data_IF_428361720954
#
_entry.id   IF_428361720954
#
_cell.length_a   1.000
_cell.length_b   1.000
_cell.length_c   1.000
_cell.angle_alpha   90.00
_cell.angle_beta   90.00
_cell.angle_gamma   90.00
#
_symmetry.space_group_name_H-M   'P 1'
#
loop_
_entity.id
_entity.type
_entity.pdbx_description
1 polymer ?
#
# COMPACT_ATOMS: atom_id res chain seq x y z
N UNK A 1 3.30 -25.83 -2.95
CA UNK A 1 4.16 -25.83 -1.71
C UNK A 1 4.44 -26.76 -0.52
N UNK A 2 5.07 -26.72 -0.72
CA UNK A 2 6.07 -28.58 -0.36
C UNK A 2 5.92 -28.10 1.56
N UNK A 3 5.34 -26.94 1.75
CA UNK A 3 5.20 -27.31 3.61
C UNK A 3 3.45 -27.01 3.78
N UNK A 4 2.83 -26.64 2.90
CA UNK A 4 1.40 -25.79 2.94
C UNK A 4 0.65 -26.54 2.04
N UNK A 5 1.17 -27.82 1.27
CA UNK A 5 0.22 -28.60 0.30
C UNK A 5 -0.43 -27.60 -0.66
N UNK A 6 -0.37 -26.16 -0.71
CA UNK A 6 -1.25 -25.71 -1.96
C UNK A 6 -0.56 -25.65 -3.08
N UNK A 7 -1.15 -26.12 -3.74
CA UNK A 7 -0.91 -25.96 -5.36
C UNK A 7 -1.32 -25.41 -6.56
N UNK A 8 -1.30 -24.74 -7.39
CA UNK A 8 -1.69 -23.66 -8.24
C UNK A 8 -0.83 -23.83 -9.60
N UNK A 9 -1.68 -22.71 -10.46
CA UNK A 9 -0.46 -22.57 -11.30
C UNK A 9 -0.27 -20.84 -11.11
N UNK A 10 0.77 -20.27 -12.00
CA UNK A 10 1.16 -18.92 -11.68
C UNK A 10 0.42 -18.13 -11.22
N UNK A 11 -0.71 -17.76 -11.98
CA UNK A 11 -2.14 -16.98 -11.66
C UNK A 11 -2.33 -17.37 -10.45
N UNK A 12 -2.59 -18.39 -10.00
CA UNK A 12 -3.53 -18.60 -8.65
C UNK A 12 -2.49 -18.13 -7.34
N UNK A 13 -1.21 -18.52 -7.82
CA UNK A 13 0.21 -17.68 -6.74
C UNK A 13 -0.14 -16.24 -6.71
N UNK A 14 -0.26 -15.43 -8.00
CA UNK A 14 -0.21 -14.14 -7.81
C UNK A 14 -1.20 -13.71 -7.16
N UNK A 15 -2.37 -13.98 -7.21
CA UNK A 15 -3.83 -13.82 -6.80
C UNK A 15 -3.20 -14.10 -4.76
N UNK A 16 -2.89 -14.95 -4.60
CA UNK A 16 -2.96 -15.23 -3.37
C UNK A 16 -1.96 -14.43 -2.91
N UNK A 17 -0.37 -14.34 -3.20
CA UNK A 17 0.55 -13.66 -2.97
C UNK A 17 0.26 -11.58 -2.95
N UNK A 18 -0.52 -11.72 -3.85
CA UNK A 18 -0.49 -10.00 -3.52
C UNK A 18 -1.61 -9.50 -4.08
N UNK A 19 -2.93 -10.24 -3.54
CA UNK A 19 -4.37 -10.12 -3.56
C UNK A 19 -4.99 -9.59 -5.02
N UNK A 20 -4.40 -10.04 -5.78
CA UNK A 20 -5.04 -9.84 -7.01
C UNK A 20 -6.05 -10.43 -7.38
N UNK A 21 -7.16 -10.14 -8.59
CA UNK A 21 -8.12 -10.56 -8.97
C UNK A 21 -7.41 -11.12 -10.31
N UNK A 22 -8.08 -12.69 -10.46
CA UNK A 22 -7.70 -13.21 -12.24
C UNK A 22 -7.21 -12.37 -13.08
N UNK A 23 -7.73 -11.27 -12.93
CA UNK A 23 -7.48 -10.44 -14.57
C UNK A 23 -6.40 -9.09 -14.23
N UNK A 24 -6.59 -8.87 -13.21
CA UNK A 24 -5.03 -8.30 -12.74
C UNK A 24 -4.12 -9.11 -12.85
N UNK A 25 -4.32 -10.20 -12.15
CA UNK A 25 -3.21 -11.73 -12.51
C UNK A 25 -2.78 -11.40 -13.78
N UNK A 26 -3.51 -12.06 -15.10
CA UNK A 26 -3.13 -11.88 -16.30
C UNK A 26 -2.51 -10.70 -16.96
N UNK A 27 -3.01 -9.24 -16.61
CA UNK A 27 -2.13 -8.27 -16.68
C UNK A 27 -0.74 -8.09 -16.14
N UNK A 28 -0.31 -8.10 -14.94
CA UNK A 28 0.67 -8.01 -14.66
C UNK A 28 1.48 -9.61 -15.41
N UNK A 29 1.36 -10.42 -15.47
CA UNK A 29 2.08 -11.44 -16.48
C UNK A 29 2.29 -11.56 -18.13
N UNK A 30 1.20 -10.76 -18.21
CA UNK A 30 0.96 -10.66 -19.88
C UNK A 30 2.02 -9.33 -20.20
N UNK A 31 2.12 -8.21 -18.95
CA UNK A 31 3.22 -7.11 -19.77
C UNK A 31 4.47 -7.55 -20.23
N UNK A 32 5.09 -8.29 -18.78
CA UNK A 32 6.14 -8.63 -19.65
C UNK A 32 6.56 -9.41 -20.62
N UNK A 33 5.39 -10.72 -20.78
CA UNK A 33 5.56 -11.55 -21.67
C UNK A 33 5.04 -10.88 -23.30
N UNK A 34 4.97 -9.27 -23.09
CA UNK A 34 4.66 -8.81 -24.45
C UNK A 34 3.18 -9.11 -25.32
N UNK A 35 2.77 -9.99 -24.54
CA UNK A 35 0.78 -10.34 -25.10
C UNK A 35 0.42 -9.02 -24.64
N UNK A 36 -0.70 -8.54 -25.83
CA UNK A 36 -1.73 -7.68 -25.05
C UNK A 36 -3.10 -8.62 -24.85
N UNK A 37 -3.54 -8.58 -24.07
CA UNK A 37 -5.20 -8.53 -23.30
C UNK A 37 -5.80 -7.99 -23.84
N UNK A 38 -6.87 -8.83 -24.05
CA UNK A 38 -8.28 -7.76 -24.76
C UNK A 38 -8.85 -7.52 -23.80
N UNK A 39 -9.20 -5.74 -23.48
CA UNK A 39 -10.29 -5.14 -22.65
C UNK A 39 -11.36 -5.50 -23.09
N UNK A 40 -12.17 -6.33 -22.19
CA UNK A 40 -13.57 -6.31 -21.85
C UNK A 40 -14.10 -4.84 -21.56
N UNK A 41 -14.88 -4.72 -21.69
CA UNK A 41 -16.14 -3.65 -21.04
C UNK A 41 -16.29 -4.08 -19.56
N UNK A 42 -15.97 -3.31 -18.98
CA UNK A 42 -16.31 -3.43 -17.46
C UNK A 42 -17.64 -3.32 -17.07
N UNK A 43 -18.25 -4.31 -16.47
CA UNK A 43 -19.80 -3.70 -15.92
C UNK A 43 -19.58 -2.50 -14.94
N UNK A 44 -20.98 -1.43 -14.78
CA UNK A 44 -21.15 -0.74 -14.10
C UNK A 44 -20.50 -0.54 -12.65
N UNK A 45 -21.00 -1.58 -12.02
CA UNK A 45 -20.40 -2.44 -10.43
C UNK A 45 -18.77 -2.58 -10.69
N UNK A 46 -18.54 -3.68 -11.86
CA UNK A 46 -16.99 -3.49 -11.54
C UNK A 46 -16.12 -1.99 -11.84
N UNK A 47 -16.58 -0.83 -12.47
CA UNK A 47 -15.89 0.02 -12.61
C UNK A 47 -16.13 0.82 -11.09
N UNK A 48 -17.24 0.62 -10.56
CA UNK A 48 -17.34 1.10 -9.09
C UNK A 48 -16.20 0.81 -8.14
N UNK A 49 -16.40 -0.92 -8.43
CA UNK A 49 -15.42 -1.69 -7.31
C UNK A 49 -13.92 -1.16 -7.48
N UNK A 50 -13.14 -0.76 -8.86
CA UNK A 50 -12.11 -0.32 -9.38
C UNK A 50 -11.86 1.23 -9.31
N UNK A 51 -12.59 1.93 -8.97
CA UNK A 51 -12.71 2.97 -8.79
C UNK A 51 -11.96 3.87 -6.98
N UNK A 52 -13.41 2.81 -6.04
CA UNK A 52 -13.33 2.84 -4.75
C UNK A 52 -12.00 1.52 -4.05
N UNK A 53 -11.37 0.77 -4.83
CA UNK A 53 -9.92 0.12 -4.45
C UNK A 53 -9.15 1.56 -4.81
N UNK A 54 -9.33 2.32 -5.80
CA UNK A 54 -8.04 3.25 -6.32
C UNK A 54 -8.48 4.10 -5.44
N UNK A 55 -9.38 4.85 -4.87
CA UNK A 55 -9.59 5.50 -3.82
C UNK A 55 -9.29 5.52 -2.59
N UNK A 56 -8.99 4.10 -1.91
CA UNK A 56 -7.97 3.55 -1.01
C UNK A 56 -6.95 3.01 -0.88
N UNK A 57 -6.69 2.74 -2.11
CA UNK A 57 -4.65 2.74 -2.24
C UNK A 57 -4.07 4.33 -2.48
N UNK A 58 -5.02 5.38 -2.63
CA UNK A 58 -4.38 6.76 -2.57
C UNK A 58 -4.92 6.79 -0.98
N UNK A 59 -5.64 6.99 -0.65
CA UNK A 59 -5.52 7.01 0.61
C UNK A 59 -4.27 6.61 1.66
N UNK A 60 -4.01 5.01 1.84
CA UNK A 60 -2.69 4.41 1.89
C UNK A 60 -1.71 5.03 1.61
N UNK A 61 -1.33 5.44 0.40
CA UNK A 61 -0.33 6.19 -0.16
C UNK A 61 0.34 7.39 0.63
N UNK A 62 -1.25 8.00 0.94
CA UNK A 62 -1.24 9.89 1.62
C UNK A 62 -0.50 9.13 2.87
N UNK A 63 -1.38 8.16 3.89
CA UNK A 63 -1.17 7.63 5.18
C UNK A 63 0.88 7.66 5.27
N UNK A 64 0.88 6.82 4.36
CA UNK A 64 2.14 6.10 4.64
C UNK A 64 3.66 7.41 4.06
N UNK A 65 2.76 8.31 3.62
CA UNK A 65 3.86 9.74 3.02
C UNK A 65 3.82 10.71 4.85
N UNK A 66 2.50 10.64 5.33
CA UNK A 66 2.55 11.16 6.40
C UNK A 66 3.63 10.98 7.61
N UNK A 67 3.01 9.63 7.67
CA UNK A 67 3.78 8.72 8.77
C UNK A 67 5.32 8.64 8.96
N UNK A 68 5.87 8.74 7.14
CA UNK A 68 7.27 9.23 6.64
C UNK A 68 7.48 9.97 6.97
N UNK A 69 6.91 11.15 7.10
CA UNK A 69 7.22 12.32 7.29
C UNK A 69 7.14 12.58 8.57
N UNK A 70 6.48 12.29 9.57
CA UNK A 70 6.70 12.00 10.73
C UNK A 70 8.12 11.30 11.64
N UNK A 71 8.33 10.50 10.62
CA UNK A 71 9.46 9.82 11.10
C UNK A 71 10.87 10.40 11.00
N UNK A 72 10.96 10.93 9.76
CA UNK A 72 11.98 11.97 9.50
C UNK A 72 12.21 13.63 9.64
N UNK A 73 10.97 13.89 10.20
CA UNK A 73 10.84 15.52 10.46
C UNK A 73 10.54 16.00 11.51
N UNK A 74 9.59 15.28 12.23
CA UNK A 74 8.96 15.55 13.26
C UNK A 74 9.52 15.00 14.62
N UNK A 75 9.42 16.07 15.68
CA UNK A 75 10.15 15.74 16.96
C UNK A 75 9.24 14.47 17.58
N UNK A 76 8.03 14.32 17.59
CA UNK A 76 7.86 12.86 18.04
C UNK A 76 8.43 11.62 17.12
N UNK A 77 8.64 11.87 16.07
CA UNK A 77 9.74 10.58 15.20
C UNK A 77 10.58 10.29 15.87
N UNK A 78 11.66 10.94 16.93
CA UNK A 78 12.80 10.73 17.62
C UNK A 78 12.56 9.42 18.32
N UNK A 79 11.78 8.80 19.06
CA UNK A 79 12.04 7.46 19.39
C UNK A 79 12.28 6.27 18.19
N UNK A 80 10.98 6.88 17.27
CA UNK A 80 11.30 5.97 16.08
C UNK A 80 12.78 5.53 15.38
N UNK A 81 13.43 7.20 15.17
CA UNK A 81 14.89 6.98 14.39
C UNK A 81 15.71 6.15 15.61
N UNK A 82 15.81 6.52 17.21
CA UNK A 82 16.89 6.01 17.87
C UNK A 82 16.56 4.16 17.65
N UNK A 83 15.38 3.91 17.40
CA UNK A 83 14.92 2.42 17.66
C UNK A 83 15.59 2.07 16.69
N UNK A 84 15.42 2.60 15.52
CA UNK A 84 15.57 2.02 14.09
C UNK A 84 18.00 1.86 14.30
N UNK A 85 18.39 3.14 14.95
CA UNK A 85 19.44 3.15 14.94
C UNK A 85 20.49 1.88 15.88
N UNK A 86 19.43 1.60 16.75
CA UNK A 86 19.63 0.63 17.92
C UNK A 86 19.45 -0.75 17.41
N UNK A 87 18.51 -0.79 16.19
CA UNK A 87 18.23 -2.26 15.84
C UNK A 87 19.35 -2.29 14.57
N UNK A 88 20.64 -1.24 14.28
CA UNK A 88 21.33 -0.86 13.22
C UNK A 88 20.66 -0.99 11.50
N UNK A 89 19.64 -0.27 11.52
CA UNK A 89 19.61 -0.33 10.37
C UNK A 89 19.30 1.58 9.69
N UNK A 90 20.09 1.05 8.60
CA UNK A 90 20.52 2.14 8.20
C UNK A 90 19.56 3.54 7.17
N UNK A 91 19.68 4.36 7.80
CA UNK A 91 18.57 5.62 7.08
C UNK A 91 18.36 5.20 5.99
N UNK A 92 19.34 5.00 4.98
CA UNK A 92 19.04 4.99 3.30
C UNK A 92 17.53 3.79 3.36
N UNK A 93 18.24 2.57 3.55
CA UNK A 93 17.22 1.44 3.72
C UNK A 93 15.67 1.67 4.49
N UNK A 94 16.02 2.33 5.64
CA UNK A 94 14.32 2.77 6.12
C UNK A 94 13.61 3.75 5.04
N UNK A 95 14.05 4.43 4.49
CA UNK A 95 13.76 5.90 3.33
C UNK A 95 13.19 4.98 2.54
N UNK A 96 14.30 3.75 1.66
CA UNK A 96 13.92 3.24 0.31
C UNK A 96 12.38 2.61 0.76
N UNK A 97 12.20 2.01 2.09
CA UNK A 97 11.21 1.32 2.30
C UNK A 97 10.01 1.81 2.65
N UNK A 98 9.89 3.39 2.64
CA UNK A 98 8.92 4.04 3.17
C UNK A 98 8.64 4.06 4.67
N UNK A 99 9.72 3.37 5.49
CA UNK A 99 9.20 3.20 7.05
C UNK A 99 8.67 4.90 7.54
N UNK A 100 7.98 4.66 8.29
CA UNK A 100 7.33 5.72 8.57
C UNK A 100 7.05 5.15 10.80
N UNK A 101 6.59 6.24 11.41
CA UNK A 101 6.43 6.51 12.73
C UNK A 101 4.98 6.82 13.13
N UNK A 102 4.06 6.59 13.69
CA UNK A 102 2.75 6.47 14.32
C UNK A 102 3.08 7.15 15.91
N UNK A 103 2.84 8.13 15.89
CA UNK A 103 2.77 8.80 16.66
C UNK A 103 1.81 7.97 18.16
N UNK A 104 1.67 8.50 19.81
CA UNK A 104 1.21 7.71 20.93
C UNK A 104 0.15 8.75 21.04
N UNK A 105 -1.04 8.47 20.11
CA UNK A 105 -2.42 9.21 19.72
C UNK A 105 -3.52 8.23 18.77
N UNK A 106 -4.73 7.70 19.08
CA UNK A 106 -5.05 7.09 18.46
C UNK A 106 -5.88 8.33 16.94
N UNK A 107 -6.27 9.30 17.34
CA UNK A 107 -6.20 10.13 16.75
C UNK A 107 -5.65 10.92 15.65
N UNK A 108 -4.34 11.14 15.89
CA UNK A 108 -3.04 12.06 15.67
C UNK A 108 -3.67 12.03 13.86
N UNK A 109 -3.21 10.90 13.54
CA UNK A 109 -3.46 10.87 11.90
C UNK A 109 -4.92 11.72 11.36
N UNK A 110 -6.00 11.82 12.47
CA UNK A 110 -7.34 12.21 11.74
C UNK A 110 -7.36 13.65 12.27
N UNK A 111 -6.49 14.17 12.99
CA UNK A 111 -6.47 15.27 13.33
C UNK A 111 -5.79 16.12 12.74
N UNK A 112 -4.60 15.42 11.91
CA UNK A 112 -4.05 17.01 10.89
C UNK A 112 -4.97 17.38 9.73
N UNK A 113 -4.66 18.81 9.53
CA UNK A 113 -5.48 19.38 8.75
C UNK A 113 -5.87 18.96 7.43
N UNK A 114 -6.83 19.21 6.87
CA UNK A 114 -7.15 18.20 5.49
C UNK A 114 -6.26 18.87 4.20
N UNK A 115 -5.21 18.10 3.91
CA UNK A 115 -4.31 18.22 2.97
C UNK A 115 -5.47 18.67 1.67
N UNK A 116 -4.90 19.30 0.60
CA UNK A 116 -5.53 18.84 -0.76
C UNK A 116 -6.13 18.33 -1.50
N UNK A 117 -5.58 17.12 -0.60
CA UNK A 117 -6.23 15.56 -1.24
C UNK A 117 -6.80 14.71 0.06
N UNK A 118 -7.15 15.65 0.95
CA UNK A 118 -7.05 15.00 2.48
C UNK A 118 -8.19 13.65 2.72
N UNK A 119 -7.60 13.39 4.12
CA UNK A 119 -8.91 12.57 4.84
C UNK A 119 -9.67 13.19 5.62
N UNK A 120 -11.14 12.98 4.87
CA UNK A 120 -12.10 13.44 5.62
C UNK A 120 -12.97 12.25 6.51
N UNK A 121 -13.31 12.45 7.99
CA UNK A 121 -14.04 11.76 8.62
C UNK A 121 -15.22 10.81 7.84
N UNK A 122 -15.56 11.03 6.72
CA UNK A 122 -16.55 10.63 6.29
C UNK A 122 -16.18 9.67 5.10
N UNK A 123 -14.66 9.51 5.24
CA UNK A 123 -14.31 8.29 3.83
C UNK A 123 -13.76 6.98 4.66
N UNK A 124 -14.00 7.19 6.14
CA UNK A 124 -13.91 5.72 7.16
C UNK A 124 -15.00 5.49 7.11
#
# INVERSE_FOLDING_TARGET
CHGCQEWGDVFKFLMKLEGLTFVEAVKELAGPAGISVPERELTSAERQSLRQRSRLLELLQLATNIYASCLWTHQAGQKGRTYLKQRGLEEQIARQANLGFAPESWTWLLELPPTKRGFTRTML
#
